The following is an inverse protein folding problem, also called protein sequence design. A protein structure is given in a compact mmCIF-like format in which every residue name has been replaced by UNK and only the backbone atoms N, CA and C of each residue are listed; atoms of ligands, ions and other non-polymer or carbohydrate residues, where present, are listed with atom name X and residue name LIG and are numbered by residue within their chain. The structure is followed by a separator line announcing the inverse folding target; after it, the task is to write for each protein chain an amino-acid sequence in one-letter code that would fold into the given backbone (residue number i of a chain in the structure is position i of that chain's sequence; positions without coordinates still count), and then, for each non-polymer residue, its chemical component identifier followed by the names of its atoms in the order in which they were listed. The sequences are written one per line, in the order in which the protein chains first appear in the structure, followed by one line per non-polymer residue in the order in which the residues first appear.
data_IF_106428289866
#
_entry.id   IF_106428289866
#
_cell.length_a   1.000
_cell.length_b   1.000
_cell.length_c   1.000
_cell.angle_alpha   90.00
_cell.angle_beta   90.00
_cell.angle_gamma   90.00
#
_symmetry.space_group_name_H-M   'P 1'
#
loop_
_entity.id
_entity.type
_entity.pdbx_description
1 polymer ?
#
# COMPACT_ATOMS: atom_id res chain seq x y z
N UNK A 1 -13.07 8.21 -11.64
CA UNK A 1 -13.36 8.73 -10.13
C UNK A 1 -12.02 8.99 -9.80
N UNK A 2 -11.38 10.35 -9.14
CA UNK A 2 -10.29 10.20 -8.36
C UNK A 2 -10.44 10.28 -6.72
N UNK A 3 -10.26 9.38 -6.10
CA UNK A 3 -10.22 9.17 -4.62
C UNK A 3 -9.59 10.07 -3.72
N UNK A 4 -10.26 11.14 -3.13
CA UNK A 4 -9.68 12.03 -1.85
C UNK A 4 -8.90 11.44 -0.82
N UNK A 5 -8.10 10.16 -0.59
CA UNK A 5 -7.87 9.64 0.51
C UNK A 5 -7.67 10.45 1.78
N UNK A 6 -7.33 11.73 1.58
CA UNK A 6 -7.50 12.35 3.18
C UNK A 6 -8.40 12.89 3.22
N UNK A 7 -9.24 13.03 2.57
CA UNK A 7 -10.77 13.71 2.86
C UNK A 7 -11.62 12.21 3.55
N UNK A 8 -11.31 11.17 2.82
CA UNK A 8 -11.70 10.07 3.79
C UNK A 8 -11.04 9.86 4.83
N UNK A 9 -10.50 10.02 5.68
CA UNK A 9 -9.34 9.33 6.40
C UNK A 9 -9.31 10.40 7.51
N UNK A 10 -10.05 11.75 7.10
CA UNK A 10 -10.36 12.57 8.33
C UNK A 10 -11.93 12.42 8.71
N UNK A 11 -12.59 12.19 7.51
CA UNK A 11 -13.46 11.70 7.95
C UNK A 11 -14.27 10.53 8.62
N UNK A 12 -13.30 9.71 8.88
CA UNK A 12 -13.10 8.53 9.60
C UNK A 12 -12.78 8.95 11.03
N UNK A 13 -12.31 9.86 11.10
CA UNK A 13 -12.15 9.59 12.60
C UNK A 13 -12.43 10.59 13.39
N UNK A 14 -12.37 10.00 14.76
CA UNK A 14 -13.07 10.13 16.61
C UNK A 14 -12.76 11.66 16.70
N UNK A 15 -13.73 11.79 17.92
CA UNK A 15 -13.63 13.27 18.40
C UNK A 15 -12.26 13.84 18.47
N UNK A 16 -11.72 12.74 19.19
CA UNK A 16 -10.07 12.93 19.87
C UNK A 16 -8.93 11.92 19.40
N UNK A 17 -9.11 11.96 17.82
CA UNK A 17 -8.09 11.58 17.00
C UNK A 17 -7.50 12.98 16.14
N UNK A 18 -6.24 12.75 16.23
CA UNK A 18 -5.33 13.73 14.84
C UNK A 18 -4.92 12.72 13.86
N UNK A 19 -5.14 13.54 12.66
CA UNK A 19 -4.60 12.49 11.80
C UNK A 19 -2.72 13.30 11.41
N UNK A 20 -2.38 11.87 11.91
CA UNK A 20 -0.80 11.90 11.63
C UNK A 20 0.20 12.26 10.31
N UNK A 21 -0.40 11.07 9.93
CA UNK A 21 0.30 10.68 8.70
C UNK A 21 -0.99 9.55 8.13
N UNK A 22 -0.21 9.91 6.61
CA UNK A 22 -1.63 9.24 5.79
C UNK A 22 -0.23 8.31 4.71
N UNK A 23 0.14 7.18 4.86
CA UNK A 23 0.48 6.46 3.61
C UNK A 23 -0.39 5.78 2.50
N UNK A 24 -0.09 5.50 1.49
CA UNK A 24 -0.29 5.18 0.37
C UNK A 24 0.23 4.16 -0.06
N UNK A 25 0.34 2.99 -0.67
CA UNK A 25 0.71 1.66 -1.36
C UNK A 25 0.07 1.67 -2.36
N UNK A 26 1.07 1.15 -3.61
CA UNK A 26 1.21 0.96 -5.09
C UNK A 26 1.95 0.39 -5.79
N UNK A 27 1.65 -0.47 -6.97
CA UNK A 27 2.58 -0.75 -7.62
C UNK A 27 2.77 -0.14 -9.03
N UNK A 28 3.90 0.46 -9.69
CA UNK A 28 3.55 1.06 -10.73
C UNK A 28 3.10 0.07 -11.83
N UNK A 29 1.97 0.51 -12.72
CA UNK A 29 1.44 -0.20 -13.58
C UNK A 29 2.21 0.03 -14.93
N UNK A 30 2.90 -1.27 -15.56
CA UNK A 30 3.56 -1.60 -16.97
C UNK A 30 2.56 -2.26 -17.96
N UNK A 31 3.22 -1.76 -19.15
CA UNK A 31 2.74 -2.60 -20.41
C UNK A 31 0.95 -1.75 -21.31
N UNK A 32 0.55 -0.55 -20.29
CA UNK A 32 -0.40 -0.07 -20.74
C UNK A 32 -0.53 1.36 -20.32
N UNK A 33 0.32 2.52 -21.68
CA UNK A 33 1.29 3.89 -21.28
C UNK A 33 -0.90 4.80 -21.09
N UNK A 34 -1.84 4.55 -21.37
CA UNK A 34 -2.80 5.31 -20.76
C UNK A 34 -3.06 5.13 -19.36
N UNK A 35 -3.03 3.96 -18.81
CA UNK A 35 -3.40 3.56 -18.19
C UNK A 35 -1.79 3.96 -16.68
N UNK A 36 -0.65 4.09 -17.23
CA UNK A 36 0.32 4.43 -16.64
C UNK A 36 0.26 6.20 -16.60
N UNK A 37 -0.05 6.94 -17.50
CA UNK A 37 -0.27 8.32 -17.53
C UNK A 37 -1.09 8.69 -16.15
N UNK A 38 -2.42 8.13 -16.23
CA UNK A 38 -3.22 8.55 -15.30
C UNK A 38 -2.67 8.14 -14.05
N UNK A 39 -2.30 6.92 -13.69
CA UNK A 39 -1.47 6.31 -12.31
C UNK A 39 -0.70 7.26 -12.01
N UNK A 40 0.29 7.94 -13.01
CA UNK A 40 1.13 9.28 -12.67
C UNK A 40 0.52 10.58 -12.31
N UNK A 41 -0.35 10.83 -12.89
CA UNK A 41 -1.26 12.30 -12.52
C UNK A 41 -1.81 11.96 -11.53
N UNK A 42 -2.36 10.91 -10.73
CA UNK A 42 -3.41 10.09 -9.37
C UNK A 42 -1.89 10.32 -8.22
N UNK A 43 -0.71 9.88 -8.66
CA UNK A 43 0.14 9.95 -7.52
C UNK A 43 0.51 10.66 -7.30
N UNK A 44 0.76 12.19 -8.06
CA UNK A 44 1.80 13.47 -8.31
C UNK A 44 0.53 13.94 -7.27
N UNK A 45 -0.39 13.82 -7.75
CA UNK A 45 -1.75 14.16 -6.71
C UNK A 45 -1.42 13.75 -5.46
N UNK A 46 -1.79 13.00 -5.35
CA UNK A 46 -1.00 12.72 -3.82
C UNK A 46 -0.03 12.85 -3.21
N UNK A 47 1.09 13.13 -3.66
CA UNK A 47 1.98 13.42 -3.47
C UNK A 47 2.00 15.04 -3.21
N UNK A 48 1.09 16.32 -3.98
CA UNK A 48 1.20 17.52 -3.75
C UNK A 48 0.13 17.86 -2.44
N UNK A 49 -0.16 16.92 -2.11
CA UNK A 49 -1.73 16.86 -0.88
C UNK A 49 -0.36 16.61 0.56
N UNK A 50 0.31 16.42 0.80
CA UNK A 50 1.40 15.40 1.62
C UNK A 50 1.10 13.90 1.93
N UNK A 51 0.61 13.26 0.93
CA UNK A 51 0.64 11.74 1.21
C UNK A 51 2.40 11.14 1.08
N UNK A 52 2.29 10.40 1.52
CA UNK A 52 3.93 9.72 1.35
C UNK A 52 3.06 7.98 0.52
N UNK A 53 3.79 8.30 -0.73
CA UNK A 53 3.45 6.97 -1.36
C UNK A 53 4.64 6.50 -1.09
N UNK A 54 4.63 4.74 -1.54
CA UNK A 54 5.22 3.49 -1.02
C UNK A 54 4.81 2.53 -1.77
N UNK A 55 6.55 2.92 -3.24
CA UNK A 55 5.84 1.75 -4.32
C UNK A 55 6.17 0.59 -4.04
N UNK A 56 5.85 -0.92 -4.47
CA UNK A 56 6.00 -2.40 -4.38
C UNK A 56 6.87 -2.39 -4.98
N UNK A 57 7.63 -3.76 -5.26
CA UNK A 57 8.72 -4.33 -6.10
C UNK A 57 8.20 -4.48 -6.83
N UNK A 58 8.23 -4.26 -8.56
CA UNK A 58 7.55 -4.74 -9.55
C UNK A 58 8.75 -6.02 -10.07
N UNK A 59 8.77 -6.83 -9.42
CA UNK A 59 9.67 -8.07 -9.79
C UNK A 59 9.62 -8.63 -11.36
N UNK A 60 10.26 -8.45 -12.36
CA UNK A 60 10.22 -9.01 -13.69
C UNK A 60 10.82 -10.62 -14.00
N UNK A 61 9.47 -11.35 -13.62
CA UNK A 61 9.79 -12.85 -13.53
C UNK A 61 9.94 -13.03 -14.92
N UNK A 62 10.68 -14.80 -15.41
CA UNK A 62 10.47 -15.35 -16.88
C UNK A 62 9.84 -16.27 -16.36
N UNK A 63 8.91 -16.65 -17.42
CA UNK A 63 7.92 -18.03 -17.15
C UNK A 63 8.47 -18.75 -18.36
N UNK A 64 9.18 -20.04 -18.12
CA UNK A 64 8.95 -20.99 -19.57
C UNK A 64 8.23 -21.59 -19.25
N UNK A 65 7.43 -22.23 -20.50
CA UNK A 65 6.68 -23.45 -20.81
C UNK A 65 7.55 -24.60 -20.72
N UNK A 66 7.18 -25.70 -19.75
CA UNK A 66 7.67 -26.44 -19.73
C UNK A 66 7.46 -27.81 -20.86
N UNK A 67 6.16 -27.53 -21.91
CA UNK A 67 6.10 -28.26 -23.18
C UNK A 67 6.94 -28.07 -24.22
N UNK A 68 7.22 -26.63 -24.32
CA UNK A 68 7.99 -25.89 -25.59
C UNK A 68 9.27 -25.14 -25.43
N UNK A 69 9.68 -24.59 -24.12
CA UNK A 69 10.68 -23.97 -23.79
C UNK A 69 10.63 -22.54 -24.32
N UNK A 70 9.45 -22.14 -24.67
CA UNK A 70 9.11 -20.64 -25.09
C UNK A 70 9.10 -20.45 -23.40
N UNK A 71 10.18 -19.04 -23.38
CA UNK A 71 10.16 -18.17 -22.33
C UNK A 71 9.15 -16.57 -22.56
N UNK A 72 8.15 -16.35 -21.42
CA UNK A 72 8.14 -14.92 -21.63
C UNK A 72 8.27 -14.07 -20.04
N UNK A 73 8.28 -13.06 -20.41
CA UNK A 73 8.24 -12.19 -19.33
C UNK A 73 7.02 -11.96 -18.60
N UNK A 74 6.53 -12.60 -17.42
CA UNK A 74 5.49 -12.60 -16.10
C UNK A 74 5.98 -11.39 -15.65
N UNK A 75 5.29 -10.78 -15.12
CA UNK A 75 4.81 -9.26 -14.13
C UNK A 75 4.49 -9.92 -13.25
N UNK A 76 5.20 -9.91 -12.44
CA UNK A 76 4.25 -10.08 -11.10
C UNK A 76 4.05 -8.91 -10.13
N UNK A 77 2.85 -8.15 -9.70
CA UNK A 77 2.84 -7.59 -8.48
C UNK A 77 3.49 -7.92 -7.35
N UNK A 78 4.00 -7.79 -6.81
CA UNK A 78 4.55 -8.37 -5.74
C UNK A 78 5.05 -7.47 -4.21
N UNK A 79 4.92 -7.42 -3.00
CA UNK A 79 5.09 -7.12 -1.94
C UNK A 79 4.53 -5.56 -1.79
N UNK A 80 3.22 -5.37 -2.09
CA UNK A 80 2.50 -4.38 -1.76
C UNK A 80 1.93 -4.72 -0.24
N UNK A 81 1.61 -5.72 0.31
CA UNK A 81 1.32 -6.28 1.46
C UNK A 81 2.09 -6.34 1.96
N UNK A 82 3.38 -6.51 2.13
CA UNK A 82 4.79 -6.53 2.78
C UNK A 82 5.18 -4.93 3.54
N UNK A 83 4.80 -4.29 2.02
CA UNK A 83 5.61 -3.40 2.42
C UNK A 83 4.39 -1.98 3.28
N UNK A 84 2.92 -2.46 3.59
CA UNK A 84 2.09 -2.36 4.22
C UNK A 84 2.51 -2.49 5.83
N UNK A 85 2.54 -3.97 6.31
CA UNK A 85 2.75 -4.42 7.07
C UNK A 85 4.45 -4.42 7.75
N UNK A 86 5.49 -3.48 6.76
CA UNK A 86 6.84 -3.43 7.73
C UNK A 86 6.69 -1.82 7.96
N UNK A 87 5.82 -1.25 7.08
CA UNK A 87 5.68 0.91 7.44
C UNK A 87 5.06 0.61 8.76
N UNK A 88 3.69 -0.04 8.92
CA UNK A 88 2.78 -0.32 10.05
C UNK A 88 4.13 -0.50 11.28
N UNK A 89 4.65 -1.74 11.62
CA UNK A 89 5.64 -2.26 12.55
C UNK A 89 6.85 -1.36 12.86
N UNK A 90 7.12 -0.91 11.91
CA UNK A 90 8.22 0.85 11.52
C UNK A 90 7.74 1.49 12.60
N UNK A 91 6.51 2.17 11.61
CA UNK A 91 6.09 2.73 12.82
C UNK A 91 5.70 2.73 14.30
N UNK A 92 4.82 1.66 14.75
CA UNK A 92 4.66 1.22 15.77
C UNK A 92 5.92 1.22 16.48
N UNK A 93 7.26 0.53 16.08
CA UNK A 93 8.26 0.28 16.81
C UNK A 93 8.78 1.97 17.22
N UNK A 94 8.72 2.95 16.25
CA UNK A 94 9.11 4.54 16.61
C UNK A 94 8.31 4.68 17.47
N UNK A 95 7.10 4.25 18.18
CA UNK A 95 5.94 4.91 18.46
C UNK A 95 5.14 6.02 17.79
N UNK A 96 5.31 5.86 16.63
CA UNK A 96 4.75 7.26 15.59
C UNK A 96 3.29 7.52 15.74
N UNK A 97 2.74 6.21 16.38
CA UNK A 97 0.74 6.68 16.05
C UNK A 97 0.37 5.82 17.37
N UNK A 98 -0.81 5.99 18.12
CA UNK A 98 -1.31 5.39 19.16
C UNK A 98 -2.79 4.46 18.68
N UNK A 99 -3.20 5.15 16.98
CA UNK A 99 -4.05 3.76 16.53
C UNK A 99 -3.98 4.15 14.75
N UNK A 100 -3.52 3.12 14.35
CA UNK A 100 -3.58 2.81 13.12
C UNK A 100 -4.89 2.31 11.70
N UNK A 101 -5.39 3.07 11.27
CA UNK A 101 -5.95 2.96 10.00
C UNK A 101 -5.67 2.32 9.12
N UNK A 102 -5.92 0.84 8.40
CA UNK A 102 -5.57 0.33 7.58
C UNK A 102 -7.08 0.56 6.44
N UNK A 103 -7.02 0.91 5.14
CA UNK A 103 -7.89 1.10 4.28
C UNK A 103 -7.55 -0.06 3.35
N UNK A 104 -8.31 -0.97 3.51
CA UNK A 104 -7.79 -2.05 2.03
C UNK A 104 -9.15 -2.99 1.91
N UNK A 105 -8.88 -3.63 0.83
CA UNK A 105 -10.43 -4.86 0.36
C UNK A 105 -9.69 -5.77 0.83
N UNK A 106 -8.27 -5.97 0.74
CA UNK A 106 -7.60 -7.49 0.71
C UNK A 106 -8.04 -8.12 2.43
N UNK A 107 -8.28 -8.93 2.52
CA UNK A 107 -8.25 -10.17 4.12
C UNK A 107 -6.76 -10.41 3.90
N UNK A 108 -5.84 -10.68 3.46
CA UNK A 108 -4.56 -10.76 3.51
C UNK A 108 -3.63 -10.05 4.46
N UNK A 109 -4.47 -8.45 4.63
CA UNK A 109 -3.80 -7.86 5.71
C UNK A 109 -4.02 -7.85 6.89
N UNK A 110 -5.02 -8.98 7.44
CA UNK A 110 -5.32 -9.04 8.39
C UNK A 110 -4.42 -9.56 9.59
N UNK A 111 -3.85 -10.76 9.79
CA UNK A 111 -2.51 -11.33 10.31
C UNK A 111 -1.57 -9.82 10.63
N UNK A 112 -0.85 -8.48 9.88
CA UNK A 112 -0.30 -7.96 10.77
C UNK A 112 -1.12 -7.19 11.65
N UNK A 113 -2.35 -6.99 11.51
CA UNK A 113 -2.75 -6.45 12.64
C UNK A 113 -2.97 -7.18 13.44
N UNK A 114 -3.64 -8.23 13.58
CA UNK A 114 -3.73 -9.05 14.95
C UNK A 114 -2.46 -9.17 15.75
N UNK A 115 -0.94 -9.45 15.24
CA UNK A 115 0.24 -9.65 15.92
C UNK A 115 0.37 -8.25 16.45
N UNK A 116 -0.08 -6.90 16.31
CA UNK A 116 0.48 -5.67 17.06
C UNK A 116 -0.88 -5.73 18.05
N UNK A 117 -1.99 -6.24 18.09
CA UNK A 117 -3.07 -6.11 19.42
C UNK A 117 -2.83 -6.84 20.44
N UNK A 118 -2.47 -8.46 20.61
CA UNK A 118 -1.58 -8.69 21.78
C UNK A 118 -0.97 -8.49 22.78
N UNK A 119 -0.54 -7.22 22.62
CA UNK A 119 0.61 -6.45 23.73
C UNK A 119 -0.77 -5.37 24.27
N UNK A 120 -1.57 -5.31 24.53
CA UNK A 120 -2.31 -4.13 25.16
C UNK A 120 -3.29 -5.07 25.74
N UNK A 121 -3.09 -6.06 26.05
CA UNK A 121 -3.76 -7.56 27.02
C UNK A 121 -3.00 -7.90 28.52
N UNK A 122 -2.74 -6.54 28.98
CA UNK A 122 -2.21 -7.03 30.45
C UNK A 122 -3.20 -5.55 31.39
#
# INVERSE_FOLDING_TARGET
MIVNIKKIASNLLKKNQELIEVKYFTSRISNDPDKQKRQSIYIEALESVGIKVFYGNYQRNTTECRQCGNIWPTFHEKMTDVNIATQMMIDAFQDKYNMAMLISGDSDLVPPIIIYYPAYRL
#
